data_IF_267757056958
#
_entry.id   IF_267757056958
#
_cell.length_a   1.000
_cell.length_b   1.000
_cell.length_c   1.000
_cell.angle_alpha   90.00
_cell.angle_beta   90.00
_cell.angle_gamma   90.00
#
_symmetry.space_group_name_H-M   'P 1'
#
loop_
_entity.id
_entity.type
_entity.pdbx_description
1 polymer ?
#
# COMPACT_ATOMS: atom_id res chain seq x y z
N UNK A 1 20.55 39.34 10.86
CA UNK A 1 20.04 39.20 9.76
C UNK A 1 19.64 38.17 8.86
N UNK A 2 18.38 37.45 9.14
CA UNK A 2 17.84 36.36 9.42
C UNK A 2 17.92 35.75 7.50
N UNK A 3 18.88 34.45 8.05
CA UNK A 3 18.40 33.51 6.39
C UNK A 3 17.01 32.75 6.09
N UNK A 4 16.70 33.54 5.85
CA UNK A 4 15.22 32.88 4.68
C UNK A 4 15.21 31.80 4.44
N UNK A 5 14.61 30.41 4.72
CA UNK A 5 14.37 28.80 4.56
C UNK A 5 14.00 28.90 3.46
N UNK A 6 14.36 28.57 2.11
CA UNK A 6 14.13 28.65 0.61
C UNK A 6 12.98 27.30 0.60
N UNK A 7 11.86 27.44 0.78
CA UNK A 7 11.14 26.44 0.32
C UNK A 7 11.41 25.36 -0.93
N UNK A 8 11.06 24.38 -0.88
CA UNK A 8 11.46 23.43 -2.35
C UNK A 8 10.65 23.87 -3.38
N UNK A 9 11.69 24.44 -4.51
CA UNK A 9 11.19 24.90 -6.05
C UNK A 9 10.85 23.95 -6.74
N UNK A 10 9.72 23.76 -6.81
CA UNK A 10 8.59 22.66 -8.01
C UNK A 10 7.64 23.42 -7.85
N UNK A 11 7.12 23.37 -9.19
CA UNK A 11 5.24 23.16 -9.60
C UNK A 11 4.91 22.15 -8.61
N UNK A 12 3.27 23.03 -7.97
CA UNK A 12 2.92 21.83 -7.49
C UNK A 12 2.41 20.66 -7.59
N UNK A 13 2.60 19.39 -7.25
CA UNK A 13 2.43 18.03 -8.39
C UNK A 13 0.76 17.91 -8.50
N UNK A 14 0.89 18.07 -10.00
CA UNK A 14 -0.95 18.12 -9.97
C UNK A 14 -1.48 17.21 -9.82
N UNK A 15 -1.45 16.42 -8.57
CA UNK A 15 -2.06 15.58 -8.38
C UNK A 15 -1.77 15.21 -6.97
N UNK A 16 -2.67 14.69 -5.84
CA UNK A 16 -2.55 14.06 -4.82
C UNK A 16 -1.66 12.82 -4.77
N UNK A 17 -0.68 12.82 -3.68
CA UNK A 17 0.01 11.50 -4.01
C UNK A 17 -0.25 10.75 -2.64
N UNK A 18 -1.07 10.83 -1.69
CA UNK A 18 -1.48 10.58 -0.41
C UNK A 18 -2.65 9.05 -1.32
N UNK A 19 -3.34 9.91 -1.88
CA UNK A 19 -4.66 9.13 -3.09
C UNK A 19 -3.78 8.39 -4.29
N UNK A 20 -2.50 8.90 -4.49
CA UNK A 20 -2.06 8.24 -5.61
C UNK A 20 -1.32 6.94 -4.98
N UNK A 21 -0.85 6.99 -3.88
CA UNK A 21 -0.40 6.02 -3.30
C UNK A 21 -1.08 5.00 -2.59
N UNK A 22 -2.34 5.04 -2.43
CA UNK A 22 -3.65 4.29 -1.85
C UNK A 22 -3.91 3.84 -2.99
N UNK A 23 -3.71 3.98 -4.23
CA UNK A 23 -4.47 3.30 -5.60
C UNK A 23 -3.24 2.50 -5.83
N UNK A 24 -1.78 2.62 -5.49
CA UNK A 24 -1.01 1.91 -6.01
C UNK A 24 -0.96 0.53 -4.92
N UNK A 25 -1.12 0.76 -3.66
CA UNK A 25 -1.18 -0.39 -2.82
C UNK A 25 -2.45 -0.98 -3.33
N UNK A 26 -3.44 -0.82 -3.31
CA UNK A 26 -4.47 -1.83 -4.47
C UNK A 26 -4.08 -2.57 -5.63
N UNK A 27 -3.15 -1.72 -6.35
CA UNK A 27 -2.52 -2.46 -7.49
C UNK A 27 -1.94 -3.65 -7.10
N UNK A 28 -1.12 -3.12 -6.20
CA UNK A 28 -0.10 -3.95 -5.30
C UNK A 28 -0.63 -4.97 -4.95
N UNK A 29 -1.83 -5.30 -4.17
CA UNK A 29 -2.48 -5.87 -3.17
C UNK A 29 -3.55 -6.84 -4.62
N UNK A 30 -3.63 -6.47 -5.29
CA UNK A 30 -4.34 -7.49 -6.55
C UNK A 30 -3.34 -8.48 -7.29
N UNK A 31 -2.31 -7.78 -7.41
CA UNK A 31 -1.43 -8.14 -8.25
C UNK A 31 -0.12 -8.75 -8.27
N UNK A 32 0.00 -8.45 -6.92
CA UNK A 32 1.40 -8.96 -6.16
C UNK A 32 2.57 -7.65 -6.89
N UNK A 33 4.04 -7.87 -6.24
CA UNK A 33 4.81 -6.92 -6.57
C UNK A 33 5.31 -7.16 -8.33
N UNK A 34 5.62 -8.60 -8.46
CA UNK A 34 5.84 -8.52 -9.85
C UNK A 34 4.85 -8.70 -11.02
N UNK A 35 3.62 -9.14 -10.90
CA UNK A 35 2.29 -8.83 -11.70
C UNK A 35 1.72 -7.02 -11.51
N UNK A 36 2.30 -6.39 -10.91
CA UNK A 36 1.93 -5.17 -10.92
C UNK A 36 2.41 -4.38 -12.51
N UNK A 37 2.07 -4.34 -13.30
CA UNK A 37 2.77 -3.51 -14.41
C UNK A 37 2.98 -2.03 -13.93
N UNK A 38 4.12 -1.30 -14.45
CA UNK A 38 3.99 -0.11 -14.35
C UNK A 38 2.84 0.75 -15.06
N UNK A 39 2.29 0.19 -16.09
CA UNK A 39 1.07 0.88 -16.86
C UNK A 39 -0.38 0.95 -15.99
N UNK A 40 -0.24 -0.24 -15.29
CA UNK A 40 -1.43 -0.92 -14.49
C UNK A 40 -1.21 0.23 -13.02
N UNK A 41 0.05 0.29 -12.43
CA UNK A 41 0.03 1.41 -11.41
C UNK A 41 0.09 2.46 -11.64
N UNK A 42 0.40 3.35 -12.85
CA UNK A 42 -0.17 4.45 -13.49
C UNK A 42 -0.93 5.32 -13.72
N UNK A 43 -1.97 3.89 -14.55
CA UNK A 43 -3.38 4.00 -15.01
C UNK A 43 -4.01 4.21 -13.74
N UNK A 44 -4.10 3.32 -12.57
CA UNK A 44 -4.80 3.42 -11.72
C UNK A 44 -4.33 4.73 -10.71
N UNK A 45 -3.20 4.88 -10.62
CA UNK A 45 -2.61 6.31 -9.95
C UNK A 45 -3.51 7.64 -10.35
N UNK A 46 -3.43 7.67 -11.99
CA UNK A 46 -3.90 8.72 -12.44
C UNK A 46 -3.17 10.07 -12.81
N UNK A 47 -1.54 9.00 -13.24
CA UNK A 47 -0.62 9.96 -13.21
C UNK A 47 0.27 9.28 -14.32
N UNK A 48 1.40 10.55 -15.11
CA UNK A 48 2.59 9.83 -16.00
C UNK A 48 3.53 8.92 -14.84
N UNK A 49 4.32 8.03 -16.47
CA UNK A 49 5.52 7.23 -15.56
C UNK A 49 6.67 8.26 -14.76
N UNK A 50 6.53 9.14 -15.67
CA UNK A 50 7.38 10.52 -15.18
C UNK A 50 7.17 11.05 -13.90
N UNK A 51 6.04 11.48 -13.90
CA UNK A 51 5.52 12.03 -12.33
C UNK A 51 5.60 10.54 -11.06
N UNK A 52 5.31 9.29 -11.97
CA UNK A 52 5.36 8.69 -10.48
C UNK A 52 6.63 8.09 -10.34
N UNK A 53 7.73 8.54 -11.17
CA UNK A 53 9.34 8.18 -10.59
C UNK A 53 9.75 9.35 -9.98
N UNK A 54 9.27 10.76 -10.18
CA UNK A 54 9.97 11.98 -9.94
C UNK A 54 9.28 11.98 -8.62
N UNK A 55 7.94 11.35 -8.35
CA UNK A 55 7.14 11.35 -7.03
C UNK A 55 7.26 10.60 -5.65
N UNK A 56 7.85 9.22 -6.19
CA UNK A 56 8.01 8.35 -5.67
C UNK A 56 9.12 7.26 -5.27
N UNK A 57 10.06 7.45 -6.46
CA UNK A 57 11.23 6.85 -6.75
C UNK A 57 11.00 5.87 -8.14
N UNK A 58 11.17 4.54 -7.43
CA UNK A 58 11.41 3.70 -8.95
C UNK A 58 10.37 2.25 -8.18
N UNK A 59 9.92 1.60 -8.85
CA UNK A 59 8.86 0.31 -8.29
C UNK A 59 8.81 0.09 -6.90
N UNK A 60 9.98 -0.95 -6.63
CA UNK A 60 10.56 -1.02 -5.70
C UNK A 60 10.15 0.07 -4.43
N UNK A 61 10.39 0.93 -4.80
CA UNK A 61 10.22 2.12 -3.51
C UNK A 61 8.83 2.87 -3.25
N UNK A 62 8.27 2.54 -4.50
CA UNK A 62 6.59 2.29 -4.37
C UNK A 62 5.93 1.84 -3.59
N UNK A 63 6.21 0.25 -4.07
CA UNK A 63 5.75 -1.02 -3.30
C UNK A 63 6.45 -0.56 -1.47
N UNK A 64 7.29 -0.60 -1.40
CA UNK A 64 7.92 -0.41 -0.14
C UNK A 64 7.05 0.75 0.74
N UNK A 65 6.17 1.82 0.22
CA UNK A 65 5.69 2.44 0.42
C UNK A 65 4.31 2.92 0.11
N UNK A 66 3.72 1.71 -0.35
CA UNK A 66 2.83 0.83 -0.48
C UNK A 66 2.21 0.08 0.93
N UNK A 67 3.63 -0.80 1.33
CA UNK A 67 3.46 -1.67 2.48
C UNK A 67 3.70 -1.06 3.60
N UNK A 68 4.31 0.25 3.84
CA UNK A 68 4.34 0.97 4.87
C UNK A 68 2.84 1.46 4.76
N UNK A 69 2.15 2.25 4.26
CA UNK A 69 0.65 2.47 4.04
C UNK A 69 -0.75 1.19 4.44
N UNK A 70 -0.19 -0.17 4.32
CA UNK A 70 -1.01 -1.15 4.27
C UNK A 70 -0.74 -1.76 6.01
N UNK A 71 1.05 -1.45 6.43
CA UNK A 71 1.09 -1.65 7.82
C UNK A 71 0.62 -0.87 8.73
N UNK A 72 0.26 0.34 8.17
CA UNK A 72 -0.41 1.64 9.09
C UNK A 72 -1.89 1.79 8.79
N UNK A 73 -2.69 0.82 7.79
CA UNK A 73 -4.14 1.13 8.11
C UNK A 73 -4.68 -0.26 7.52
N UNK A 74 -4.90 -1.14 7.02
CA UNK A 74 -5.58 -2.24 6.75
C UNK A 74 -4.95 -3.06 7.56
N UNK A 75 -4.08 -3.14 8.05
CA UNK A 75 -3.36 -4.65 8.99
C UNK A 75 -2.64 -3.89 10.15
N UNK A 76 -3.46 -2.63 10.46
CA UNK A 76 -2.91 -2.03 11.46
C UNK A 76 -3.76 -2.14 13.61
N UNK A 77 -4.60 -3.51 12.68
CA UNK A 77 -5.09 -4.17 13.94
C UNK A 77 -3.98 -4.84 14.52
N UNK A 78 -2.76 -5.62 14.22
CA UNK A 78 -1.79 -6.31 13.91
C UNK A 78 -0.83 -5.94 15.33
N UNK A 79 -0.93 -4.27 15.53
CA UNK A 79 -0.47 -3.30 16.25
C UNK A 79 -1.19 -3.80 18.02
N UNK A 80 -2.75 -3.34 17.39
CA UNK A 80 -3.94 -2.84 18.45
C UNK A 80 -4.04 -4.16 19.28
N UNK A 81 -3.78 -5.46 18.52
CA UNK A 81 -4.14 -6.92 18.83
C UNK A 81 -2.93 -7.03 19.52
N UNK A 82 -1.68 -6.82 19.84
CA UNK A 82 -0.55 -7.17 20.81
C UNK A 82 -1.24 -6.19 22.06
N UNK A 83 -1.62 -5.45 21.59
CA UNK A 83 -1.95 -4.45 23.27
C UNK A 83 -3.06 -5.43 24.28
N UNK A 84 -3.57 -6.35 23.61
CA UNK A 84 -4.52 -7.27 24.05
C UNK A 84 -3.53 -8.13 25.72
N UNK A 85 -4.13 -7.96 27.21
CA UNK A 85 -4.25 -8.45 28.36
C UNK A 85 -3.38 -9.72 28.20
N UNK A 86 -3.44 -10.41 27.21
CA UNK A 86 -4.04 -12.26 27.38
C UNK A 86 -3.45 -12.63 25.83
N UNK A 87 -2.57 -13.56 25.82
CA UNK A 87 -2.07 -14.24 24.55
C UNK A 87 -3.76 -14.55 23.49
N UNK A 88 -4.40 -14.80 24.79
CA UNK A 88 -5.88 -15.61 23.53
C UNK A 88 -6.75 -14.16 23.33
N UNK A 89 -6.69 -13.13 24.03
CA UNK A 89 -7.37 -11.75 23.01
C UNK A 89 -6.34 -11.05 22.50
N UNK A 90 -5.10 -11.12 22.15
CA UNK A 90 -4.19 -11.31 21.08
C UNK A 90 -4.16 -12.15 19.78
N UNK A 91 -4.92 -13.22 20.03
CA UNK A 91 -5.09 -14.05 18.70
C UNK A 91 -6.65 -13.82 18.57
N UNK A 92 -7.31 -13.90 18.98
CA UNK A 92 -8.91 -13.32 18.56
C UNK A 92 -8.98 -11.56 18.19
N UNK A 93 -8.32 -11.08 18.90
CA UNK A 93 -8.43 -9.90 17.90
C UNK A 93 -7.70 -9.89 16.25
N UNK A 94 -6.52 -10.44 16.66
CA UNK A 94 -5.99 -10.87 15.15
C UNK A 94 -6.92 -11.79 13.82
N UNK A 95 -7.33 -12.36 14.35
CA UNK A 95 -8.36 -13.30 13.53
C UNK A 95 -9.42 -12.72 13.35
N UNK A 96 -10.09 -11.89 14.20
CA UNK A 96 -10.90 -10.90 14.14
C UNK A 96 -10.79 -9.98 12.74
N UNK A 97 -9.63 -9.29 12.95
CA UNK A 97 -8.92 -8.03 12.02
C UNK A 97 -8.61 -9.03 10.92
N UNK A 98 -7.90 -9.80 10.63
CA UNK A 98 -7.65 -10.42 9.46
C UNK A 98 -9.51 -10.92 8.24
N UNK A 99 -10.56 -11.14 9.20
CA UNK A 99 -11.50 -11.81 8.84
C UNK A 99 -12.04 -10.23 8.64
N UNK A 100 -11.98 -9.01 8.90
CA UNK A 100 -12.54 -7.91 8.58
C UNK A 100 -11.74 -7.15 7.26
N UNK A 101 -10.28 -7.48 7.37
CA UNK A 101 -9.74 -6.86 5.91
C UNK A 101 -9.55 -7.72 5.07
N UNK A 102 -9.95 -8.89 5.02
CA UNK A 102 -9.90 -10.08 4.13
C UNK A 102 -10.77 -10.11 2.97
N UNK A 103 -11.96 -9.85 3.68
CA UNK A 103 -13.69 -10.34 3.60
C UNK A 103 -14.22 -8.83 3.08
N UNK A 104 -13.73 -7.92 2.52
CA UNK A 104 -14.51 -6.45 2.55
C UNK A 104 -15.03 -7.19 0.93
N UNK A 105 -16.44 -6.49 1.18
CA UNK A 105 -17.21 -7.12 -0.64
C UNK A 105 -16.53 -6.27 -1.77
N UNK A 106 -15.87 -4.87 -1.24
CA UNK A 106 -15.55 -4.01 -2.02
C UNK A 106 -13.69 -3.60 -2.36
N UNK A 107 -13.33 -4.55 -1.98
CA UNK A 107 -11.79 -4.74 -1.73
C UNK A 107 -11.05 -5.92 -2.33
N UNK A 108 -9.48 -6.16 -2.70
CA UNK A 108 -8.65 -6.83 -2.89
C UNK A 108 -9.24 -8.03 -1.83
N UNK A 109 -9.11 -9.12 -1.89
CA UNK A 109 -9.65 -10.37 -1.33
C UNK A 109 -8.13 -11.00 -0.84
N UNK A 110 -7.71 -10.75 0.67
CA UNK A 110 -6.58 -11.70 1.18
C UNK A 110 -5.85 -10.38 1.87
N UNK A 111 -4.76 -10.88 2.03
CA UNK A 111 -3.52 -10.10 2.81
C UNK A 111 -2.95 -10.07 1.63
N UNK A 112 -2.49 -8.45 1.74
CA UNK A 112 -1.30 -7.80 0.90
C UNK A 112 0.12 -8.17 1.81
N UNK A 113 0.26 -8.40 2.55
CA UNK A 113 1.28 -8.82 2.76
C UNK A 113 1.87 -10.60 2.44
N UNK A 114 1.04 -10.78 1.90
CA UNK A 114 1.36 -12.60 1.77
C UNK A 114 1.22 -12.66 0.50
N UNK A 115 0.18 -12.05 -0.19
CA UNK A 115 -0.25 -11.76 -1.78
C UNK A 115 1.16 -10.97 -2.72
N UNK A 116 1.31 -10.24 -1.94
CA UNK A 116 2.43 -8.93 -2.75
C UNK A 116 4.00 -9.89 -2.13
N UNK A 117 4.31 -10.97 -1.60
CA UNK A 117 5.77 -11.53 -1.91
C UNK A 117 5.12 -13.06 -2.32
N UNK A 118 4.09 -13.25 -2.66
CA UNK A 118 4.05 -14.56 -3.80
C UNK A 118 4.47 -14.35 -5.30
N UNK A 119 5.51 -15.07 -5.55
CA UNK A 119 6.42 -14.80 -6.76
C UNK A 119 5.28 -15.30 -8.32
N UNK A 120 4.07 -15.85 -8.10
CA UNK A 120 3.04 -16.08 -8.84
C UNK A 120 2.03 -15.39 -8.84
N UNK A 121 1.52 -14.39 -9.07
CA UNK A 121 0.16 -13.16 -8.75
C UNK A 121 -0.44 -13.54 -10.01
N UNK A 122 -0.82 -14.37 -11.08
CA UNK A 122 -1.73 -14.95 -11.38
C UNK A 122 -2.09 -16.19 -11.79
N UNK A 123 -0.61 -17.56 -11.15
CA UNK A 123 -1.18 -18.50 -11.20
C UNK A 123 -2.42 -19.33 -10.19
N UNK A 124 -3.12 -18.42 -9.26
CA UNK A 124 -3.72 -19.18 -8.08
C UNK A 124 -4.84 -18.71 -8.59
N UNK A 125 -5.75 -18.31 -9.15
CA UNK A 125 -6.99 -17.60 -9.82
C UNK A 125 -7.89 -18.81 -11.08
N UNK A 126 -7.45 -20.18 -10.79
CA UNK A 126 -8.05 -21.19 -11.33
C UNK A 126 -8.77 -21.83 -10.58
#
# INVERSE_FOLDING_TARGET
METRKKGPSGRPRGFDADQALERAMLVFWEHGYEGASLAALTDAMGISATSMYAAFGNKQELFRKAMERYATGPSDYLVRALEQPTARGVATEILAGTIRTTTRPSGPQGCLGVQGALAASDSGRE
#
